data_IF_388691313404
#
_entry.id   IF_388691313404
#
_cell.length_a   1.000
_cell.length_b   1.000
_cell.length_c   1.000
_cell.angle_alpha   90.00
_cell.angle_beta   90.00
_cell.angle_gamma   90.00
#
_symmetry.space_group_name_H-M   'P 1'
#
loop_
_entity.id
_entity.type
_entity.pdbx_description
1 polymer ?
#
# COMPACT_ATOMS: atom_id res chain seq x y z
N UNK A 1 39.90 38.65 -44.99
CA UNK A 1 39.61 37.91 -44.54
C UNK A 1 39.09 37.85 -43.24
N UNK A 2 39.31 39.03 -42.12
CA UNK A 2 39.62 38.95 -40.74
C UNK A 2 37.93 39.54 -40.29
N UNK A 3 37.28 40.46 -41.38
CA UNK A 3 36.30 40.89 -40.93
C UNK A 3 34.99 40.27 -40.94
N UNK A 4 35.11 38.97 -41.98
CA UNK A 4 33.94 37.84 -42.01
C UNK A 4 34.35 37.08 -40.57
N UNK A 5 35.18 36.89 -39.83
CA UNK A 5 35.04 35.99 -38.77
C UNK A 5 34.63 36.69 -37.43
N UNK A 6 35.11 38.08 -37.06
CA UNK A 6 34.53 38.66 -35.98
C UNK A 6 33.03 38.94 -36.01
N UNK A 7 32.37 38.72 -37.52
CA UNK A 7 31.21 38.77 -37.53
C UNK A 7 30.13 37.93 -36.93
N UNK A 8 30.92 36.34 -37.60
CA UNK A 8 30.35 35.04 -37.09
C UNK A 8 30.71 34.71 -36.09
N UNK A 9 31.84 35.47 -35.01
CA UNK A 9 31.98 35.02 -33.91
C UNK A 9 31.43 35.82 -32.49
N UNK A 10 31.06 37.02 -33.39
CA UNK A 10 29.74 38.17 -32.76
C UNK A 10 28.34 37.26 -32.76
N UNK A 11 27.79 36.71 -33.76
CA UNK A 11 26.51 36.02 -34.02
C UNK A 11 26.55 34.84 -33.37
N UNK A 12 27.92 34.18 -33.30
CA UNK A 12 27.70 32.65 -31.58
C UNK A 12 27.59 33.47 -30.72
N UNK A 13 28.31 34.74 -30.08
CA UNK A 13 28.20 34.87 -29.04
C UNK A 13 27.00 35.93 -28.95
N UNK A 14 26.38 36.43 -29.59
CA UNK A 14 24.75 37.14 -29.09
C UNK A 14 24.01 36.02 -29.13
N UNK A 15 23.57 35.32 -30.18
CA UNK A 15 23.10 33.97 -29.97
C UNK A 15 23.23 32.48 -29.12
N UNK A 16 24.70 32.82 -28.87
CA UNK A 16 25.18 31.50 -27.87
C UNK A 16 24.06 31.59 -26.45
N UNK A 17 24.06 32.84 -26.04
CA UNK A 17 22.89 33.92 -24.96
C UNK A 17 21.99 32.92 -24.69
N UNK A 18 21.40 32.97 -26.12
CA UNK A 18 20.04 32.88 -26.57
C UNK A 18 19.73 31.51 -26.66
N UNK A 19 21.09 30.36 -27.39
CA UNK A 19 20.57 28.91 -27.09
C UNK A 19 21.10 28.22 -25.69
N UNK A 20 21.61 29.18 -24.75
CA UNK A 20 21.82 28.65 -23.70
C UNK A 20 20.72 28.59 -22.98
N UNK A 21 19.97 29.78 -22.96
CA UNK A 21 18.92 30.36 -22.41
C UNK A 21 17.87 29.11 -22.49
N UNK A 22 17.54 28.74 -24.20
CA UNK A 22 16.92 27.89 -24.77
C UNK A 22 16.82 26.51 -24.06
N UNK A 23 18.07 26.09 -24.08
CA UNK A 23 18.67 24.68 -23.41
C UNK A 23 18.20 24.51 -22.19
N UNK A 24 18.67 25.49 -21.32
CA UNK A 24 18.46 25.66 -20.47
C UNK A 24 16.88 25.42 -19.82
N UNK A 25 15.99 26.03 -20.29
CA UNK A 25 14.36 26.42 -20.60
C UNK A 25 13.68 25.15 -21.03
N UNK A 26 14.29 24.95 -22.13
CA UNK A 26 13.79 23.26 -22.24
C UNK A 26 14.25 22.20 -21.58
N UNK A 27 15.83 21.81 -20.83
CA UNK A 27 15.98 20.75 -19.76
C UNK A 27 14.90 21.51 -18.53
N UNK A 28 14.64 22.60 -17.95
CA UNK A 28 13.60 22.49 -16.62
C UNK A 28 12.51 22.33 -17.43
N UNK A 29 11.70 22.60 -18.19
CA UNK A 29 10.53 22.18 -19.12
C UNK A 29 10.13 20.52 -18.75
N UNK A 30 11.71 19.59 -19.79
CA UNK A 30 11.54 18.34 -19.80
C UNK A 30 11.82 17.49 -17.75
N UNK A 31 12.52 18.35 -17.00
CA UNK A 31 12.76 17.98 -15.68
C UNK A 31 11.49 17.97 -15.49
N UNK A 32 10.69 19.48 -15.17
CA UNK A 32 9.57 19.16 -14.88
C UNK A 32 7.99 18.46 -15.24
N UNK A 33 8.47 18.46 -16.88
CA UNK A 33 7.29 17.42 -17.35
C UNK A 33 7.22 15.47 -16.57
N UNK A 34 9.02 15.22 -16.83
CA UNK A 34 9.11 14.02 -16.29
C UNK A 34 8.87 13.92 -14.62
N UNK A 35 8.79 15.27 -14.27
CA UNK A 35 8.61 15.23 -12.34
C UNK A 35 7.32 15.31 -12.46
N UNK A 36 6.30 15.16 -13.26
CA UNK A 36 5.19 15.72 -13.21
C UNK A 36 4.13 14.66 -14.19
N UNK A 37 4.58 13.94 -14.57
CA UNK A 37 4.24 13.03 -15.74
C UNK A 37 3.20 11.78 -14.18
N UNK A 38 1.95 11.43 -15.03
CA UNK A 38 1.33 10.32 -14.22
C UNK A 38 0.83 9.59 -15.29
N UNK A 39 1.23 7.97 -14.83
CA UNK A 39 0.52 6.90 -15.17
C UNK A 39 -0.77 7.08 -15.90
N UNK A 40 -1.27 7.64 -15.08
CA UNK A 40 -3.04 7.85 -15.30
C UNK A 40 -3.12 8.94 -15.99
N UNK A 41 -3.61 9.40 -16.49
CA UNK A 41 -3.82 10.68 -16.93
C UNK A 41 -5.06 11.70 -16.05
N UNK A 42 -5.23 12.61 -15.66
CA UNK A 42 -6.04 13.10 -15.05
C UNK A 42 -8.01 12.77 -15.17
N UNK A 43 -9.17 12.50 -13.96
CA UNK A 43 -10.13 11.99 -14.64
C UNK A 43 -11.15 13.12 -14.27
N UNK A 44 -11.18 13.47 -15.73
CA UNK A 44 -12.31 14.55 -15.96
C UNK A 44 -13.48 14.51 -15.32
N UNK A 45 -14.30 15.32 -14.54
CA UNK A 45 -15.16 15.57 -13.45
C UNK A 45 -15.26 15.14 -11.87
N UNK A 46 -13.83 14.81 -11.60
CA UNK A 46 -13.08 14.54 -10.54
C UNK A 46 -12.25 15.77 -9.93
N UNK A 47 -12.69 16.57 -8.74
CA UNK A 47 -11.76 17.39 -8.57
C UNK A 47 -10.22 17.12 -8.07
N UNK A 48 -8.87 17.63 -8.31
CA UNK A 48 -7.96 17.22 -7.86
C UNK A 48 -7.21 18.26 -6.55
N UNK A 49 -6.45 17.81 -5.43
CA UNK A 49 -6.64 18.45 -4.32
C UNK A 49 -5.33 19.32 -4.84
N UNK A 50 -5.58 20.93 -4.60
CA UNK A 50 -4.48 21.96 -4.82
C UNK A 50 -2.94 21.65 -3.99
N UNK A 51 -2.25 21.94 -5.02
CA UNK A 51 -0.95 21.93 -4.20
C UNK A 51 0.26 20.68 -4.41
N UNK A 52 -0.02 20.23 -5.99
CA UNK A 52 1.35 18.96 -5.84
C UNK A 52 2.14 20.03 -6.14
N UNK A 53 3.42 19.14 -5.12
CA UNK A 53 4.99 19.35 -5.36
C UNK A 53 5.00 18.78 -6.53
N UNK A 54 6.50 19.25 -8.09
CA UNK A 54 6.88 18.42 -8.54
C UNK A 54 7.55 17.19 -7.37
N UNK A 55 7.37 16.35 -8.52
CA UNK A 55 8.12 14.71 -8.14
C UNK A 55 6.96 13.91 -7.12
N UNK A 56 6.98 14.52 -5.86
CA UNK A 56 6.72 13.98 -5.15
C UNK A 56 4.93 14.52 -4.71
N UNK A 57 4.43 15.26 -4.86
CA UNK A 57 2.97 15.60 -5.88
C UNK A 57 2.42 15.80 -3.99
N UNK A 58 1.31 14.51 -3.92
CA UNK A 58 0.40 14.98 -2.62
C UNK A 58 1.12 14.02 -1.79
N UNK A 59 1.65 13.09 -2.07
CA UNK A 59 2.29 12.21 -1.50
C UNK A 59 3.21 13.11 -0.38
N UNK A 60 4.19 13.29 -0.07
CA UNK A 60 4.98 14.22 1.16
C UNK A 60 3.57 15.31 2.11
N UNK A 61 2.35 15.57 1.42
CA UNK A 61 2.03 15.98 2.00
C UNK A 61 0.78 15.11 3.17
N UNK A 62 0.52 13.97 2.69
CA UNK A 62 0.09 13.26 3.64
C UNK A 62 0.32 12.84 4.67
N UNK A 63 1.67 12.63 4.98
CA UNK A 63 2.29 12.58 5.78
C UNK A 63 2.32 10.60 6.70
N UNK A 64 1.95 10.59 7.58
CA UNK A 64 2.52 9.07 8.19
C UNK A 64 0.65 8.68 8.04
N UNK A 65 -0.08 9.82 8.52
CA UNK A 65 -1.35 9.51 8.88
C UNK A 65 -2.30 9.84 7.37
N UNK A 66 -2.34 9.23 6.30
CA UNK A 66 -3.09 9.20 4.96
C UNK A 66 -4.31 9.42 5.24
N UNK A 67 -4.85 8.68 6.35
CA UNK A 67 -6.31 8.58 6.46
C UNK A 67 -7.28 9.92 6.54
N UNK A 68 -6.27 10.27 8.07
CA UNK A 68 -6.46 11.21 8.90
C UNK A 68 -6.34 12.77 7.82
N UNK A 69 -5.49 12.79 6.90
CA UNK A 69 -4.98 13.83 6.07
C UNK A 69 -6.06 14.01 5.07
N UNK A 70 -6.45 12.79 4.13
CA UNK A 70 -7.36 12.89 3.55
C UNK A 70 -8.96 13.38 3.98
N UNK A 71 -9.27 13.08 5.13
CA UNK A 71 -10.86 13.49 5.85
C UNK A 71 -10.58 14.97 6.03
N UNK A 72 -9.35 15.64 6.43
CA UNK A 72 -8.99 16.72 6.69
C UNK A 72 -9.28 17.72 5.14
N UNK A 73 -8.40 17.04 3.96
CA UNK A 73 -8.68 17.89 2.88
C UNK A 73 -10.70 17.62 2.56
N UNK A 74 -11.01 16.33 2.73
CA UNK A 74 -12.78 16.29 2.63
C UNK A 74 -13.35 17.48 2.89
N UNK A 75 -12.89 17.74 4.25
CA UNK A 75 -13.96 18.97 5.14
C UNK A 75 -13.07 20.50 4.63
N UNK A 76 -12.42 20.53 4.26
CA UNK A 76 -11.33 22.03 4.07
C UNK A 76 -12.24 22.28 2.80
N UNK A 77 -12.11 21.11 1.45
CA UNK A 77 -12.81 21.85 0.01
C UNK A 77 -14.06 21.00 -0.17
N UNK A 78 -14.51 20.47 0.72
CA UNK A 78 -16.11 19.66 0.83
C UNK A 78 -16.03 19.36 -0.49
N UNK A 79 -15.44 18.18 -0.61
CA UNK A 79 -14.83 17.39 -2.01
C UNK A 79 -15.26 15.79 -1.33
N UNK A 80 -16.47 14.99 -1.48
CA UNK A 80 -16.58 14.00 -0.68
C UNK A 80 -15.70 12.48 -1.87
N UNK A 81 -15.76 13.05 -3.10
CA UNK A 81 -14.33 12.26 -4.12
C UNK A 81 -13.35 13.28 -4.64
N UNK A 82 -12.40 13.28 -4.29
CA UNK A 82 -11.47 13.51 -4.99
C UNK A 82 -10.01 12.98 -5.53
N UNK A 83 -9.20 13.49 -6.17
CA UNK A 83 -8.19 12.89 -7.23
C UNK A 83 -6.58 13.42 -6.37
N UNK A 84 -5.58 12.77 -6.26
CA UNK A 84 -4.72 13.09 -5.81
C UNK A 84 -3.62 12.25 -6.24
N UNK A 85 -2.06 12.42 -6.40
CA UNK A 85 -1.13 12.08 -6.96
C UNK A 85 0.13 12.01 -5.87
N UNK A 86 0.14 10.38 -5.80
CA UNK A 86 1.32 9.48 -5.07
C UNK A 86 2.50 9.37 -6.51
N UNK A 87 3.74 10.50 -6.68
CA UNK A 87 4.59 10.62 -7.42
C UNK A 87 3.94 10.34 -8.76
N UNK A 88 4.13 9.72 -9.80
CA UNK A 88 3.97 9.05 -10.99
C UNK A 88 2.32 8.21 -10.94
N UNK A 89 2.29 7.86 -9.94
CA UNK A 89 0.50 7.43 -9.81
C UNK A 89 -0.37 8.09 -9.51
N UNK A 90 -1.35 8.23 -9.97
CA UNK A 90 -2.83 9.12 -9.61
C UNK A 90 -3.99 7.72 -8.95
N UNK A 91 -4.27 8.29 -7.90
CA UNK A 91 -5.30 8.36 -6.59
C UNK A 91 -6.80 8.78 -6.62
N UNK A 92 -7.42 8.14 -6.35
CA UNK A 92 -9.11 8.78 -6.24
C UNK A 92 -9.27 8.13 -5.24
N UNK A 93 -9.54 9.02 -3.90
CA UNK A 93 -10.22 8.85 -2.51
C UNK A 93 -11.45 9.12 -2.44
N UNK A 94 -12.25 8.20 -1.56
CA UNK A 94 -13.90 8.37 -1.72
C UNK A 94 -13.85 8.45 -0.29
N UNK A 95 -14.47 9.95 0.46
CA UNK A 95 -14.64 10.01 1.83
C UNK A 95 -16.18 10.00 2.09
N UNK A 96 -17.01 10.00 1.57
CA UNK A 96 -18.67 9.71 1.89
C UNK A 96 -19.19 8.18 1.68
N UNK A 97 -20.45 8.18 2.17
CA UNK A 97 -20.90 6.90 2.63
C UNK A 97 -21.08 6.17 1.08
N UNK A 98 -22.41 7.62 0.65
CA UNK A 98 -22.64 7.51 -0.55
C UNK A 98 -22.41 7.01 -1.70
N UNK A 99 -20.83 7.94 -1.57
CA UNK A 99 -19.94 7.84 -2.58
C UNK A 99 -18.76 6.34 -2.54
N UNK A 100 -18.73 5.37 -1.49
CA UNK A 100 -18.02 4.65 -0.99
C UNK A 100 -19.30 3.27 -1.34
N UNK A 101 -20.20 3.59 -1.19
CA UNK A 101 -21.27 2.50 -1.34
C UNK A 101 -21.93 2.60 -3.10
N UNK A 102 -21.51 3.34 -3.80
CA UNK A 102 -21.93 3.74 -5.17
C UNK A 102 -20.82 3.12 -5.82
N UNK A 103 -19.30 3.08 -5.10
CA UNK A 103 -18.28 2.58 -6.00
C UNK A 103 -17.82 0.84 -5.78
N UNK A 104 -18.03 0.66 -4.49
CA UNK A 104 -17.79 -0.78 -3.75
C UNK A 104 -18.96 -1.01 -4.36
N UNK A 105 -20.20 -0.95 -4.25
CA UNK A 105 -21.47 -2.00 -4.44
C UNK A 105 -21.96 -1.91 -5.96
N UNK A 106 -22.41 -0.64 -6.79
CA UNK A 106 -22.69 -0.61 -7.99
C UNK A 106 -22.15 -0.62 -8.69
N UNK A 107 -20.35 -0.23 -9.22
CA UNK A 107 -19.68 -0.29 -9.83
C UNK A 107 -18.33 -1.59 -9.00
N UNK A 108 -18.83 -2.40 -8.86
CA UNK A 108 -17.54 -3.24 -7.84
C UNK A 108 -17.05 -4.11 -8.70
N UNK A 109 -17.55 -4.62 -10.05
CA UNK A 109 -16.84 -5.14 -11.16
C UNK A 109 -15.59 -4.08 -11.71
N UNK A 110 -15.60 -3.04 -11.50
CA UNK A 110 -14.99 -2.15 -12.24
C UNK A 110 -13.77 -1.43 -11.21
N UNK A 111 -13.78 -1.80 -9.99
CA UNK A 111 -13.02 -1.28 -9.03
C UNK A 111 -12.33 -2.84 -8.55
N UNK A 112 -12.61 -4.14 -8.63
CA UNK A 112 -12.14 -4.99 -8.46
C UNK A 112 -10.82 -5.08 -8.42
N UNK A 113 -10.08 -4.86 -9.38
CA UNK A 113 -8.86 -5.40 -9.63
C UNK A 113 -7.76 -4.89 -9.09
N UNK A 114 -6.65 -4.91 -8.06
CA UNK A 114 -5.55 -4.38 -7.73
C UNK A 114 -4.23 -4.07 -8.53
N UNK A 115 -3.67 -2.88 -8.06
CA UNK A 115 -2.70 -2.09 -8.77
C UNK A 115 -1.22 -3.36 -8.51
N UNK A 116 -0.38 -3.12 -9.26
CA UNK A 116 1.04 -4.01 -9.43
C UNK A 116 1.65 -3.21 -8.75
N UNK A 117 2.25 -2.93 -7.77
CA UNK A 117 3.25 -2.00 -7.01
C UNK A 117 4.41 -2.97 -7.47
N UNK A 118 5.68 -2.03 -7.39
CA UNK A 118 6.74 -2.50 -7.97
C UNK A 118 7.98 -3.12 -6.58
N UNK A 119 7.91 -3.08 -5.77
CA UNK A 119 8.43 -3.79 -4.62
C UNK A 119 7.75 -5.32 -4.00
N UNK A 120 6.27 -5.07 -3.72
CA UNK A 120 5.27 -5.85 -3.46
C UNK A 120 5.86 -7.21 -4.44
N UNK A 121 5.63 -6.82 -5.95
CA UNK A 121 5.14 -8.24 -6.64
C UNK A 121 6.22 -8.14 -8.21
N UNK A 122 7.46 -7.59 -7.78
CA UNK A 122 8.56 -7.29 -8.47
C UNK A 122 9.92 -7.93 -7.86
N UNK A 123 10.01 -7.40 -6.39
CA UNK A 123 10.93 -7.96 -5.74
C UNK A 123 10.89 -8.92 -4.81
N UNK A 124 9.92 -8.45 -3.46
CA UNK A 124 9.28 -9.85 -2.54
C UNK A 124 8.91 -11.46 -3.41
N UNK A 125 7.52 -10.60 -4.04
CA UNK A 125 6.81 -11.95 -4.86
C UNK A 125 7.33 -12.65 -6.33
N UNK A 126 8.60 -12.67 -6.37
CA UNK A 126 9.36 -13.02 -7.90
C UNK A 126 9.34 -14.51 -7.63
N UNK A 127 9.00 -15.32 -6.71
CA UNK A 127 8.63 -16.61 -6.43
C UNK A 127 7.68 -17.38 -5.33
N UNK A 128 6.74 -16.50 -5.36
CA UNK A 128 5.77 -17.21 -4.87
C UNK A 128 4.32 -16.90 -5.38
N UNK A 129 3.33 -17.05 -6.13
CA UNK A 129 2.55 -16.72 -7.07
C UNK A 129 1.39 -15.75 -6.11
N UNK A 130 1.26 -14.72 -6.51
CA UNK A 130 0.18 -13.51 -6.29
C UNK A 130 -0.79 -14.36 -5.50
N UNK A 131 -1.34 -13.36 -4.12
CA UNK A 131 -2.57 -13.66 -2.92
C UNK A 131 -3.74 -13.11 -3.60
N UNK A 132 -4.38 -13.57 -2.88
CA UNK A 132 -6.14 -13.32 -3.03
C UNK A 132 -6.59 -11.95 -3.39
N UNK A 133 -5.72 -11.03 -2.45
CA UNK A 133 -6.12 -9.61 -1.80
C UNK A 133 -5.31 -8.45 -2.70
N UNK A 134 -4.19 -9.25 -3.35
CA UNK A 134 -3.01 -8.03 -3.54
C UNK A 134 -2.99 -8.55 -4.94
N UNK A 135 -3.27 -8.91 -5.92
CA UNK A 135 -3.33 -9.73 -6.78
C UNK A 135 -4.24 -9.05 -7.79
N UNK A 136 -3.69 -8.88 -9.19
CA UNK A 136 -4.99 -8.60 -10.65
C UNK A 136 -5.89 -9.54 -10.56
N UNK A 137 -7.15 -9.10 -11.21
CA UNK A 137 -8.26 -10.10 -11.28
C UNK A 137 -8.18 -10.56 -12.72
N UNK A 138 -7.37 -11.15 -12.51
CA UNK A 138 -7.31 -13.01 -13.09
C UNK A 138 -7.86 -13.73 -12.55
N UNK A 139 -7.87 -15.10 -14.02
CA UNK A 139 -9.01 -16.73 -13.81
C UNK A 139 -7.96 -16.88 -12.64
N UNK A 140 -6.65 -17.21 -12.03
CA UNK A 140 -5.86 -17.40 -11.14
C UNK A 140 -6.50 -17.16 -9.99
N UNK A 141 -6.76 -15.50 -9.80
CA UNK A 141 -7.17 -15.22 -8.84
C UNK A 141 -9.04 -15.38 -8.17
N UNK A 142 -9.47 -15.34 -9.92
CA UNK A 142 -10.99 -16.11 -9.45
C UNK A 142 -10.86 -17.25 -9.01
N UNK A 143 -10.05 -18.30 -8.85
CA UNK A 143 -9.97 -19.67 -8.85
C UNK A 143 -9.57 -19.65 -7.68
N UNK A 144 -8.20 -19.10 -6.99
CA UNK A 144 -8.01 -19.13 -5.39
C UNK A 144 -9.03 -18.01 -3.88
N UNK A 145 -9.88 -17.33 -4.93
CA UNK A 145 -11.16 -16.83 -4.06
C UNK A 145 -12.40 -17.87 -4.53
N UNK A 146 -12.46 -18.72 -5.37
CA UNK A 146 -13.52 -19.33 -5.50
C UNK A 146 -13.25 -20.68 -4.38
N UNK A 147 -12.15 -21.03 -4.09
CA UNK A 147 -11.77 -22.53 -3.75
C UNK A 147 -11.97 -21.88 -1.58
N UNK A 148 -11.09 -20.92 -1.92
CA UNK A 148 -11.03 -20.54 0.02
C UNK A 148 -11.95 -20.03 0.05
N UNK A 149 -13.03 -19.42 -1.07
CA UNK A 149 -14.48 -19.25 -0.38
C UNK A 149 -15.55 -20.50 -0.65
N UNK A 150 -15.29 -21.56 -0.70
CA UNK A 150 -15.65 -22.74 -0.37
C UNK A 150 -15.09 -23.54 0.78
N UNK A 151 -13.61 -23.20 1.46
CA UNK A 151 -13.55 -23.39 2.23
C UNK A 151 -14.18 -23.07 3.61
N UNK A 152 -14.14 -22.17 3.71
CA UNK A 152 -14.64 -20.99 4.74
C UNK A 152 -16.37 -20.32 4.83
N UNK A 153 -17.13 -21.17 3.60
CA UNK A 153 -18.59 -20.88 4.00
C UNK A 153 -19.22 -21.51 5.06
N UNK A 154 -19.95 -20.91 5.09
CA UNK A 154 -20.74 -21.36 6.59
C UNK A 154 -21.31 -23.15 6.51
N UNK A 155 -20.95 -23.56 5.66
CA UNK A 155 -21.56 -25.22 5.90
C UNK A 155 -20.42 -25.74 6.07
N UNK A 156 -19.10 -25.45 5.93
CA UNK A 156 -17.74 -25.69 6.04
C UNK A 156 -17.12 -25.35 7.51
N UNK A 157 -17.73 -24.11 7.50
CA UNK A 157 -17.38 -24.10 8.98
C UNK A 157 -17.70 -24.77 10.66
N UNK A 158 -19.21 -25.55 10.14
CA UNK A 158 -19.67 -26.67 10.79
C UNK A 158 -18.65 -27.31 11.54
N UNK A 159 -17.55 -27.79 10.20
CA UNK A 159 -17.27 -29.24 10.86
C UNK A 159 -15.79 -28.25 11.73
N UNK A 160 -15.70 -26.94 11.68
CA UNK A 160 -14.53 -26.38 12.43
C UNK A 160 -14.93 -26.24 13.51
N UNK A 161 -15.64 -26.22 13.86
CA UNK A 161 -16.04 -25.73 15.46
C UNK A 161 -15.65 -26.80 16.77
N UNK A 162 -15.16 -28.21 16.50
CA UNK A 162 -14.31 -28.77 17.70
C UNK A 162 -13.32 -28.24 17.61
N UNK A 163 -12.65 -27.21 16.69
CA UNK A 163 -11.19 -26.53 16.35
C UNK A 163 -11.34 -25.32 17.34
N UNK A 164 -12.00 -24.83 16.79
CA UNK A 164 -13.02 -23.23 17.41
C UNK A 164 -13.12 -23.08 19.22
N UNK A 165 -13.53 -24.46 19.48
CA UNK A 165 -13.81 -24.64 20.96
C UNK A 165 -12.78 -24.88 21.39
N UNK A 166 -11.57 -25.81 21.30
CA UNK A 166 -10.76 -25.87 21.78
C UNK A 166 -9.29 -24.78 21.79
N UNK A 167 -9.82 -23.92 20.70
CA UNK A 167 -8.62 -22.97 20.92
C UNK A 167 -9.25 -21.46 21.70
N UNK A 168 -10.44 -21.48 22.14
CA UNK A 168 -10.99 -20.88 22.92
C UNK A 168 -11.35 -21.36 24.45
N UNK A 169 -11.03 -22.28 24.20
CA UNK A 169 -10.55 -23.24 25.92
C UNK A 169 -9.12 -22.75 26.32
N UNK A 170 -8.15 -23.56 25.33
CA UNK A 170 -6.85 -22.94 25.45
C UNK A 170 -6.49 -21.82 25.98
N UNK A 171 -7.22 -20.91 25.43
CA UNK A 171 -6.68 -19.43 25.88
C UNK A 171 -7.28 -18.86 26.78
N UNK A 172 -8.35 -19.42 27.72
CA UNK A 172 -9.56 -19.22 29.12
C UNK A 172 -8.19 -20.01 29.95
N UNK A 173 -7.89 -21.06 29.59
CA UNK A 173 -7.35 -21.98 30.26
C UNK A 173 -5.69 -21.30 30.72
N UNK A 174 -5.27 -20.57 29.47
CA UNK A 174 -3.51 -20.04 29.32
C UNK A 174 -4.06 -18.54 30.38
N UNK A 175 -4.95 -18.08 30.28
CA UNK A 175 -4.74 -16.78 30.69
C UNK A 175 -5.35 -17.00 32.24
N UNK A 176 -6.37 -17.61 32.42
CA UNK A 176 -6.07 -18.10 33.93
C UNK A 176 -4.93 -18.47 34.53
N UNK A 177 -4.27 -19.47 34.32
CA UNK A 177 -2.85 -19.92 34.50
C UNK A 177 -2.16 -18.58 35.20
N UNK A 178 -1.99 -17.62 34.14
CA UNK A 178 -1.00 -16.59 34.21
C UNK A 178 -2.10 -15.44 34.58
N UNK A 179 -2.95 -15.47 35.00
CA UNK A 179 -3.45 -14.25 36.39
C UNK A 179 -3.16 -14.91 37.58
N UNK A 180 -2.35 -14.65 38.02
CA UNK A 180 -2.23 -14.72 39.57
C UNK A 180 -3.19 -14.41 40.73
N UNK A 181 -4.15 -15.40 40.71
CA UNK A 181 -5.54 -15.21 41.78
C UNK A 181 -5.28 -14.41 42.59
N UNK A 182 -4.01 -14.66 43.47
CA UNK A 182 -3.92 -14.25 44.59
C UNK A 182 -2.90 -12.77 44.83
N UNK A 183 -2.57 -12.47 43.21
CA UNK A 183 -2.23 -11.05 43.57
C UNK A 183 -3.32 -10.38 42.73
N UNK A 184 -4.10 -9.24 43.13
CA UNK A 184 -4.81 -8.46 42.49
C UNK A 184 -4.30 -7.18 41.48
N UNK A 185 -2.84 -6.88 41.86
CA UNK A 185 -2.38 -5.82 41.05
C UNK A 185 -1.95 -6.76 39.87
N UNK A 186 -1.92 -8.32 39.73
CA UNK A 186 -1.01 -8.22 38.16
C UNK A 186 -1.98 -8.40 37.32
N UNK A 187 -1.75 -8.13 36.27
CA UNK A 187 -2.54 -7.71 35.30
C UNK A 187 -1.94 -8.59 33.84
N UNK A 188 -2.84 -8.80 33.17
CA UNK A 188 -2.64 -9.69 32.07
C UNK A 188 -2.86 -9.15 30.43
N UNK A 189 -1.38 -9.19 30.00
CA UNK A 189 -1.96 -8.95 28.54
C UNK A 189 -2.94 -9.66 27.74
N UNK A 190 -3.86 -9.60 26.82
CA UNK A 190 -4.84 -10.25 26.56
C UNK A 190 -4.26 -10.32 25.31
N UNK A 191 -3.80 -9.36 24.56
CA UNK A 191 -3.11 -9.67 22.77
C UNK A 191 -2.48 -10.65 22.76
N UNK A 192 -1.30 -11.47 23.36
CA UNK A 192 -0.64 -12.09 23.06
C UNK A 192 -1.96 -13.87 22.82
N UNK A 193 -2.58 -14.05 23.85
CA UNK A 193 -3.73 -14.85 23.86
C UNK A 193 -4.43 -14.83 22.03
N UNK A 194 -5.06 -13.61 22.08
CA UNK A 194 -6.16 -13.59 20.67
C UNK A 194 -4.82 -13.71 19.68
N UNK A 195 -3.64 -12.94 19.37
CA UNK A 195 -2.70 -13.30 18.48
C UNK A 195 -2.55 -14.92 18.20
N UNK A 196 -2.42 -15.80 19.05
CA UNK A 196 -2.47 -17.41 19.63
C UNK A 196 -3.52 -17.58 18.58
N UNK A 197 -4.43 -17.42 19.15
CA UNK A 197 -5.62 -18.25 18.68
C UNK A 197 -6.37 -17.73 17.40
N UNK A 198 -5.98 -16.84 16.79
CA UNK A 198 -6.39 -16.17 15.37
C UNK A 198 -4.85 -17.27 14.24
N UNK A 199 -3.76 -17.15 15.16
CA UNK A 199 -3.02 -17.69 13.94
C UNK A 199 -3.32 -19.63 14.24
N UNK A 200 -3.17 -20.19 15.24
CA UNK A 200 -3.27 -21.85 15.27
C UNK A 200 -4.48 -21.95 14.45
N UNK A 201 -6.11 -21.13 14.78
CA UNK A 201 -7.03 -21.29 13.78
C UNK A 201 -6.50 -21.49 12.50
N UNK A 202 -5.89 -20.66 11.80
CA UNK A 202 -4.99 -20.41 10.31
C UNK A 202 -4.18 -21.57 9.86
N UNK A 203 -3.32 -21.77 11.17
CA UNK A 203 -2.13 -22.87 11.39
C UNK A 203 -2.98 -24.19 11.01
N UNK A 204 -4.24 -24.40 11.73
CA UNK A 204 -4.57 -25.62 11.85
C UNK A 204 -5.54 -25.64 10.81
N UNK A 205 -6.00 -25.23 10.08
CA UNK A 205 -6.78 -24.88 8.83
C UNK A 205 -6.15 -25.44 7.65
N UNK A 206 -4.96 -24.73 7.71
CA UNK A 206 -4.22 -24.84 6.17
C UNK A 206 -3.22 -25.25 6.04
N UNK A 207 -2.54 -25.78 7.30
CA UNK A 207 -1.41 -26.93 7.09
C UNK A 207 -1.16 -28.13 8.01
N UNK A 208 -2.89 -28.13 9.08
CA UNK A 208 -2.86 -29.36 9.90
C UNK A 208 -1.61 -29.08 11.58
N UNK A 209 -1.34 -27.87 11.45
CA UNK A 209 -0.59 -27.95 12.85
C UNK A 209 -1.07 -27.18 13.88
N UNK A 210 -0.53 -26.98 15.11
CA UNK A 210 -1.16 -26.28 16.40
C UNK A 210 0.15 -25.41 16.73
N UNK A 211 0.59 -24.58 17.28
CA UNK A 211 1.26 -23.85 18.51
C UNK A 211 0.69 -24.72 19.80
N UNK A 212 1.75 -24.66 20.50
CA UNK A 212 1.71 -25.06 22.00
C UNK A 212 1.74 -23.59 23.09
N UNK A 213 2.50 -22.91 22.51
CA UNK A 213 3.21 -22.02 23.70
C UNK A 213 3.01 -20.60 22.94
N UNK A 214 2.40 -19.76 23.49
CA UNK A 214 2.36 -18.41 23.10
C UNK A 214 3.26 -17.44 23.29
N UNK A 215 4.39 -18.49 23.37
CA UNK A 215 6.28 -18.03 22.95
C UNK A 215 6.83 -18.35 22.16
N UNK A 216 5.97 -19.46 21.65
CA UNK A 216 6.57 -20.07 20.62
C UNK A 216 7.92 -19.63 19.73
N UNK A 217 8.72 -19.75 19.21
CA UNK A 217 9.49 -18.88 18.33
C UNK A 217 9.14 -19.08 16.95
N UNK A 218 8.49 -19.92 16.35
CA UNK A 218 7.55 -19.88 15.36
C UNK A 218 6.87 -18.57 15.79
N UNK A 219 5.77 -18.98 16.25
CA UNK A 219 4.82 -17.36 16.60
C UNK A 219 4.99 -15.97 16.84
N UNK A 220 6.71 -15.46 17.12
CA UNK A 220 7.63 -14.47 17.42
C UNK A 220 8.29 -13.96 15.88
N UNK A 221 8.64 -15.09 14.93
CA UNK A 221 9.22 -15.11 13.77
C UNK A 221 8.25 -14.76 12.57
N UNK A 222 6.67 -15.56 12.72
CA UNK A 222 5.92 -15.27 11.87
C UNK A 222 4.99 -13.97 11.84
N UNK A 223 5.11 -13.00 13.18
CA UNK A 223 4.73 -12.14 13.61
C UNK A 223 5.47 -10.86 13.13
N UNK A 224 7.28 -10.88 13.44
CA UNK A 224 8.22 -10.35 12.85
C UNK A 224 8.11 -10.17 11.18
N UNK A 225 8.29 -11.16 10.69
CA UNK A 225 8.11 -11.79 9.18
C UNK A 225 6.88 -10.74 8.43
N UNK A 226 5.97 -10.78 9.28
CA UNK A 226 3.94 -10.72 9.31
C UNK A 226 4.45 -8.56 8.68
N UNK A 227 4.84 -8.30 10.55
CA UNK A 227 4.90 -7.15 10.15
C UNK A 227 6.26 -6.49 9.12
N UNK A 228 7.02 -7.11 8.94
CA UNK A 228 7.61 -6.27 8.00
C UNK A 228 7.32 -6.40 6.22
N UNK A 229 6.92 -7.17 6.00
CA UNK A 229 6.31 -7.60 4.55
C UNK A 229 4.99 -6.67 4.44
N UNK A 230 4.26 -6.25 6.16
CA UNK A 230 2.93 -5.23 5.60
C UNK A 230 3.40 -3.79 5.94
N UNK A 231 4.58 -3.47 6.37
CA UNK A 231 5.46 -2.38 6.25
C UNK A 231 6.27 -1.96 4.70
N UNK A 232 6.41 -3.17 3.99
CA UNK A 232 6.44 -3.12 2.78
C UNK A 232 5.63 -2.87 1.54
N UNK A 233 4.56 -3.23 2.22
CA UNK A 233 3.36 -3.07 1.29
C UNK A 233 2.62 -1.56 1.53
N UNK A 234 2.58 -0.65 2.26
CA UNK A 234 2.73 0.75 2.88
C UNK A 234 2.74 1.40 2.02
N UNK A 235 2.07 2.52 1.44
CA UNK A 235 1.91 3.59 0.39
C UNK A 235 2.52 4.53 1.34
N UNK A 236 2.68 4.67 2.82
CA UNK A 236 3.71 5.54 3.37
C UNK A 236 5.02 5.56 3.57
N UNK A 237 5.79 4.26 3.57
CA UNK A 237 6.63 3.88 3.96
C UNK A 237 7.39 3.69 2.50
N UNK A 238 6.95 3.13 1.23
CA UNK A 238 7.20 2.55 0.75
C UNK A 238 7.53 3.68 -1.09
N UNK A 239 8.50 4.62 -0.77
CA UNK A 239 8.59 5.76 -1.83
C UNK A 239 8.70 5.38 -3.10
N UNK A 240 9.83 4.02 -3.39
CA UNK A 240 10.02 3.57 -4.34
C UNK A 240 8.75 3.11 -5.25
N UNK A 241 7.53 2.85 -5.10
CA UNK A 241 6.24 2.14 -5.82
C UNK A 241 5.81 3.70 -6.33
N UNK A 242 6.08 4.68 -6.50
CA UNK A 242 5.34 5.62 -6.45
C UNK A 242 6.75 6.79 -7.43
N UNK A 243 7.98 6.88 -7.41
CA UNK A 243 9.25 7.15 -7.94
C UNK A 243 10.31 6.61 -8.38
N UNK A 244 9.61 6.21 -10.02
CA UNK A 244 10.51 5.37 -10.40
C UNK A 244 12.22 5.48 -10.57
N UNK A 245 12.49 7.15 -10.31
CA UNK A 245 14.11 7.11 -9.97
C UNK A 245 14.29 6.67 -8.52
N UNK A 246 13.73 6.35 -7.83
CA UNK A 246 14.14 5.42 -6.21
C UNK A 246 14.29 4.00 -6.49
N UNK A 247 14.09 3.43 -7.72
CA UNK A 247 13.73 2.26 -7.54
C UNK A 247 15.45 1.82 -7.72
N UNK A 248 16.61 2.90 -8.09
CA UNK A 248 17.96 2.52 -8.55
C UNK A 248 18.45 3.32 -7.54
N UNK A 249 18.19 3.16 -5.99
CA UNK A 249 19.09 3.40 -4.86
C UNK A 249 19.60 2.39 -4.25
N UNK A 250 20.46 2.36 -3.81
CA UNK A 250 21.26 1.13 -2.82
C UNK A 250 20.71 1.07 -1.84
N UNK A 251 19.60 2.11 -0.82
CA UNK A 251 19.23 1.98 0.20
C UNK A 251 18.26 0.60 1.04
N UNK A 252 18.29 -0.30 -0.36
CA UNK A 252 17.16 -1.17 0.20
C UNK A 252 16.87 -2.84 0.48
N UNK A 253 17.64 -2.98 1.33
CA UNK A 253 17.71 -4.29 2.00
C UNK A 253 17.11 -4.47 3.17
#
# INVERSE_FOLDING_TARGET
>A
MLAGLNILVDIVRDHGLHAVVGFTLGMLVLIYWLATFTDIKRINGIPEIPGAVPICVHLLKLGEDHASTCERWWRQYNHPVFQIRFGNTRAVVFNSFDACRDILVKHHSAVIDRPKLYTFHGVINSTQGFTIGSSPWVASSKNKRKAAGTALARPALRDYHPMFDLESFCIVRDMHADSDCSNPQKEVSIRPYIQRYALNTTLTLCYGIRMNDIYDELLREILHVGSAIFLLRSASENLQDYIPALCYLPNNE
#
